data_IF_197673943333
#
_entry.id   IF_197673943333
#
_cell.length_a   1.000
_cell.length_b   1.000
_cell.length_c   1.000
_cell.angle_alpha   90.00
_cell.angle_beta   90.00
_cell.angle_gamma   90.00
#
_symmetry.space_group_name_H-M   'P 1'
#
loop_
_entity.id
_entity.type
_entity.pdbx_description
1 polymer ?
#
# COMPACT_ATOMS: atom_id res chain seq x y z
N UNK A 1 -53.12 -29.04 62.23
CA UNK A 1 -51.39 -29.18 61.76
C UNK A 1 -51.09 -29.16 60.20
N UNK A 2 -50.70 -28.00 59.97
CA UNK A 2 -50.67 -27.57 58.67
C UNK A 2 -49.30 -26.73 58.41
N UNK A 3 -48.32 -27.30 57.89
CA UNK A 3 -46.91 -27.14 57.26
C UNK A 3 -47.16 -25.56 56.57
N UNK A 4 -47.07 -24.55 56.56
CA UNK A 4 -46.64 -23.74 55.34
C UNK A 4 -45.45 -23.79 54.85
N UNK A 5 -45.39 -23.86 53.89
CA UNK A 5 -44.33 -24.02 52.75
C UNK A 5 -43.58 -22.74 52.43
N UNK A 6 -42.62 -21.89 52.86
CA UNK A 6 -41.92 -21.06 52.39
C UNK A 6 -42.03 -21.08 50.76
N UNK A 7 -42.00 -20.03 50.15
CA UNK A 7 -41.25 -20.31 48.45
C UNK A 7 -40.62 -19.17 48.90
N UNK A 8 -39.19 -19.53 48.76
CA UNK A 8 -37.61 -18.11 48.52
C UNK A 8 -38.04 -17.64 47.09
N UNK A 9 -38.04 -16.41 47.70
CA UNK A 9 -37.87 -15.28 46.27
C UNK A 9 -36.44 -15.27 45.74
N UNK A 10 -36.29 -15.93 45.06
CA UNK A 10 -34.75 -15.94 44.14
C UNK A 10 -35.06 -14.05 43.72
N UNK A 11 -33.54 -13.81 44.37
CA UNK A 11 -33.53 -12.14 44.15
C UNK A 11 -33.26 -11.93 42.10
N UNK A 12 -34.43 -11.30 41.94
CA UNK A 12 -33.40 -10.42 40.55
C UNK A 12 -32.33 -9.98 40.64
N UNK A 13 -31.31 -10.85 40.28
CA UNK A 13 -30.03 -9.96 40.21
C UNK A 13 -30.31 -9.05 38.88
N UNK A 14 -30.31 -7.96 39.13
CA UNK A 14 -29.94 -6.73 38.49
C UNK A 14 -28.68 -6.73 37.79
N UNK A 15 -28.97 -7.23 36.10
CA UNK A 15 -27.94 -7.34 34.91
C UNK A 15 -27.78 -5.99 34.77
N UNK A 16 -26.63 -5.51 35.49
CA UNK A 16 -25.78 -4.05 35.45
C UNK A 16 -25.64 -4.34 33.90
N UNK A 17 -26.56 -2.75 32.61
CA UNK A 17 -25.62 -3.10 31.57
C UNK A 17 -24.29 -2.41 31.42
N UNK A 18 -23.54 -3.82 30.54
CA UNK A 18 -21.96 -3.37 30.19
C UNK A 18 -22.50 -2.24 29.67
N UNK A 19 -22.11 -1.01 30.18
CA UNK A 19 -21.52 0.27 29.53
C UNK A 19 -20.56 -0.30 28.47
N UNK A 20 -20.08 -0.83 27.54
CA UNK A 20 -19.39 -0.43 26.64
C UNK A 20 -19.00 1.13 26.77
N UNK A 21 -18.56 2.07 27.15
CA UNK A 21 -17.88 2.94 26.66
C UNK A 21 -17.33 3.12 25.16
N UNK A 22 -17.76 2.78 24.37
CA UNK A 22 -17.28 3.53 22.99
C UNK A 22 -16.86 4.62 23.39
N UNK A 23 -15.43 5.26 23.61
CA UNK A 23 -15.17 5.74 23.94
C UNK A 23 -14.77 6.54 22.22
N UNK A 24 -15.03 7.81 21.72
CA UNK A 24 -15.02 8.13 20.49
C UNK A 24 -14.05 7.47 20.30
N UNK A 25 -13.68 7.19 18.76
CA UNK A 25 -12.28 7.00 18.55
C UNK A 25 -11.36 7.97 18.42
N UNK A 26 -10.10 7.98 18.92
CA UNK A 26 -9.62 9.12 19.58
C UNK A 26 -9.08 9.72 18.28
N UNK A 27 -9.76 11.37 18.31
CA UNK A 27 -9.15 12.18 17.29
C UNK A 27 -7.80 12.27 17.81
N UNK A 28 -6.73 12.27 16.51
CA UNK A 28 -5.63 12.34 17.37
C UNK A 28 -5.11 14.21 17.75
N UNK A 29 -4.38 14.10 19.09
CA UNK A 29 -4.35 15.09 19.94
C UNK A 29 -4.14 16.34 18.71
N UNK A 30 -4.65 17.94 19.46
CA UNK A 30 -4.54 19.00 19.00
C UNK A 30 -3.15 19.33 18.47
N UNK A 31 -2.03 18.90 19.59
CA UNK A 31 -0.58 19.28 19.24
C UNK A 31 -0.14 18.73 18.39
N UNK A 32 -0.87 17.23 17.87
CA UNK A 32 -0.42 16.44 16.61
C UNK A 32 -0.64 16.87 15.60
N UNK A 33 -2.32 17.45 15.44
CA UNK A 33 -2.23 18.11 14.23
C UNK A 33 -1.62 19.37 13.87
N UNK A 34 -1.28 20.38 15.10
CA UNK A 34 -0.35 21.51 14.73
C UNK A 34 0.77 21.12 14.24
N UNK A 35 1.67 20.01 14.45
CA UNK A 35 3.10 19.59 14.03
C UNK A 35 2.85 19.33 12.85
N UNK A 36 2.14 18.30 12.49
CA UNK A 36 1.69 18.23 10.89
C UNK A 36 1.41 19.34 9.85
N UNK A 37 0.38 20.16 10.38
CA UNK A 37 0.27 21.85 9.68
C UNK A 37 1.58 21.96 9.69
N UNK A 38 2.21 22.28 10.59
CA UNK A 38 3.61 22.93 10.84
C UNK A 38 4.72 22.28 9.53
N UNK A 39 4.53 21.07 9.85
CA UNK A 39 5.61 20.45 8.33
C UNK A 39 5.31 20.51 7.10
N UNK A 40 3.59 20.59 7.13
CA UNK A 40 2.90 20.45 5.88
C UNK A 40 3.80 21.85 5.35
N UNK A 41 3.13 23.42 6.27
CA UNK A 41 3.35 24.36 5.80
C UNK A 41 5.08 24.44 5.51
N UNK A 42 5.98 23.95 6.25
CA UNK A 42 7.25 24.31 5.94
C UNK A 42 7.36 23.43 4.38
N UNK A 43 7.08 22.30 4.23
CA UNK A 43 7.23 21.85 3.22
C UNK A 43 6.71 22.43 1.95
N UNK A 44 6.18 23.37 2.16
CA UNK A 44 5.28 23.70 1.08
C UNK A 44 5.77 24.91 0.62
N UNK A 45 6.67 25.98 1.61
CA UNK A 45 7.26 26.95 2.06
C UNK A 45 8.64 26.57 1.09
N UNK A 46 9.13 24.95 1.51
CA UNK A 46 10.35 25.20 0.90
C UNK A 46 10.18 25.13 -0.63
N UNK A 47 9.32 23.82 -1.41
CA UNK A 47 8.92 23.88 -3.06
C UNK A 47 8.92 25.20 -2.77
N UNK A 48 8.35 26.37 -2.97
CA UNK A 48 8.13 27.64 -2.85
C UNK A 48 9.37 27.99 -3.75
N UNK A 49 10.24 27.97 -2.54
CA UNK A 49 11.57 28.83 -2.34
C UNK A 49 12.51 27.52 -3.77
N UNK A 50 12.29 26.92 -3.97
CA UNK A 50 13.12 25.73 -4.58
C UNK A 50 12.78 26.13 -6.28
N UNK A 51 11.36 25.91 -6.53
CA UNK A 51 10.83 26.39 -7.72
C UNK A 51 11.43 28.21 -8.25
N UNK A 52 11.02 29.20 -7.02
CA UNK A 52 11.84 30.98 -7.35
C UNK A 52 13.13 30.99 -7.59
N UNK A 53 13.77 29.98 -6.48
CA UNK A 53 15.33 30.48 -6.85
C UNK A 53 16.30 30.00 -7.60
N UNK A 54 15.69 28.71 -8.26
CA UNK A 54 15.99 28.15 -9.36
C UNK A 54 17.17 27.15 -9.25
N UNK A 55 17.71 26.41 -10.25
CA UNK A 55 18.32 25.21 -9.91
C UNK A 55 19.45 25.54 -9.33
N UNK A 56 20.37 26.29 -9.89
CA UNK A 56 21.86 26.82 -9.79
C UNK A 56 22.13 27.40 -8.16
N UNK A 57 20.72 27.72 -7.72
CA UNK A 57 21.05 27.96 -6.37
C UNK A 57 20.90 27.18 -4.91
N UNK A 58 21.98 26.78 -4.38
CA UNK A 58 21.95 25.81 -2.92
C UNK A 58 21.88 26.52 -1.69
N UNK A 59 21.38 26.20 -1.22
CA UNK A 59 21.11 26.70 0.53
C UNK A 59 21.49 26.01 1.51
N UNK A 60 22.82 24.99 1.43
CA UNK A 60 23.56 24.02 2.36
C UNK A 60 22.56 23.84 3.48
N UNK A 61 22.49 24.88 4.28
CA UNK A 61 21.44 25.02 5.45
C UNK A 61 20.04 24.60 5.21
N UNK A 62 19.57 24.76 4.19
CA UNK A 62 18.27 24.87 4.40
C UNK A 62 18.21 23.55 3.86
N UNK A 63 18.91 23.05 2.25
CA UNK A 63 18.82 22.03 1.44
C UNK A 63 19.32 20.55 2.18
N UNK A 64 20.35 21.10 3.07
CA UNK A 64 20.80 19.87 3.93
C UNK A 64 20.33 19.44 5.21
N UNK A 65 20.78 20.02 6.14
CA UNK A 65 20.53 20.13 7.61
C UNK A 65 19.01 20.51 7.69
N UNK A 66 18.39 21.93 7.23
CA UNK A 66 16.70 21.43 7.76
C UNK A 66 16.18 20.30 6.89
N UNK A 67 17.02 19.90 5.97
CA UNK A 67 15.94 18.37 5.75
C UNK A 67 16.37 17.81 6.63
N UNK A 68 17.32 17.32 7.05
CA UNK A 68 17.96 16.36 7.74
C UNK A 68 16.80 16.57 9.30
N UNK A 69 16.51 17.80 9.73
CA UNK A 69 15.71 18.11 10.72
C UNK A 69 14.36 17.68 10.50
N UNK A 70 13.56 18.00 9.44
CA UNK A 70 12.60 17.75 9.15
C UNK A 70 11.87 16.24 9.05
N UNK A 71 12.88 15.26 8.56
CA UNK A 71 13.05 14.57 8.56
C UNK A 71 13.20 13.33 10.11
N UNK A 72 14.51 14.04 11.12
CA UNK A 72 13.93 13.52 12.21
C UNK A 72 13.05 13.75 13.16
N UNK A 73 11.99 15.14 12.77
CA UNK A 73 10.86 15.17 12.95
C UNK A 73 9.58 13.54 12.83
N UNK A 74 9.46 13.88 11.63
CA UNK A 74 9.26 12.98 11.09
C UNK A 74 8.92 11.05 11.93
N UNK A 75 10.76 11.14 12.25
CA UNK A 75 11.00 9.96 13.06
C UNK A 75 10.70 10.00 14.59
N UNK A 76 10.61 11.07 15.00
CA UNK A 76 10.40 11.54 16.25
C UNK A 76 8.71 10.99 16.37
N UNK A 77 8.16 11.46 15.41
CA UNK A 77 6.24 11.22 15.23
C UNK A 77 6.07 9.81 15.24
N UNK A 78 7.51 8.79 14.84
CA UNK A 78 7.05 7.00 14.31
C UNK A 78 7.19 6.71 15.78
N UNK A 79 8.73 7.09 16.34
CA UNK A 79 8.78 7.41 17.65
C UNK A 79 7.94 7.28 18.76
N UNK A 80 7.52 8.49 18.86
CA UNK A 80 6.38 9.14 19.86
C UNK A 80 4.96 8.01 19.71
N UNK A 81 4.52 7.33 18.41
CA UNK A 81 3.55 6.77 18.56
C UNK A 81 3.87 4.70 19.38
N UNK A 82 5.10 4.79 18.32
CA UNK A 82 5.58 3.34 19.37
C UNK A 82 5.70 3.16 20.48
N UNK A 83 6.27 3.71 21.13
CA UNK A 83 6.42 4.51 23.07
C UNK A 83 4.69 4.35 23.00
N UNK A 84 3.86 4.69 22.89
CA UNK A 84 2.31 4.32 23.12
C UNK A 84 1.59 2.98 23.24
N UNK A 85 1.86 1.78 24.48
CA UNK A 85 1.46 0.84 24.62
C UNK A 85 -0.07 0.81 23.24
N UNK A 86 0.23 -0.65 22.70
CA UNK A 86 -1.26 -0.83 21.71
C UNK A 86 -0.52 -1.54 20.82
N UNK A 87 -1.35 -2.54 19.98
CA UNK A 87 -1.11 -3.64 18.83
C UNK A 87 -0.52 -3.36 17.90
N UNK A 88 -0.39 -2.17 17.18
CA UNK A 88 0.68 -1.72 16.62
C UNK A 88 1.89 -1.20 17.06
N UNK A 89 2.39 -1.36 18.54
CA UNK A 89 3.57 -0.93 18.83
C UNK A 89 5.02 -1.36 18.28
N UNK A 90 5.21 -3.10 18.18
CA UNK A 90 5.92 -3.52 17.08
C UNK A 90 6.40 -2.43 15.91
N UNK A 91 5.04 -2.66 14.83
CA UNK A 91 4.69 -2.54 13.79
C UNK A 91 5.63 -0.92 13.25
N UNK A 92 5.28 0.21 14.23
CA UNK A 92 5.53 1.19 13.86
C UNK A 92 7.08 1.76 14.47
N UNK A 93 7.73 0.78 15.19
CA UNK A 93 8.73 0.68 16.18
C UNK A 93 9.87 0.16 14.74
N UNK A 94 9.46 -0.63 14.07
CA UNK A 94 9.84 -1.31 13.04
C UNK A 94 10.20 0.00 11.88
N UNK A 95 9.05 0.09 11.18
CA UNK A 95 8.94 1.57 10.65
C UNK A 95 9.75 2.48 10.81
N UNK A 96 9.26 2.86 12.20
CA UNK A 96 10.58 3.83 12.76
C UNK A 96 11.83 4.03 12.59
N UNK A 97 12.04 2.77 13.11
CA UNK A 97 13.81 2.69 12.61
C UNK A 97 13.92 2.59 11.34
N UNK A 98 13.18 1.41 10.05
CA UNK A 98 13.32 1.83 8.79
C UNK A 98 13.61 3.57 8.31
N UNK A 99 12.47 4.60 8.79
CA UNK A 99 12.71 5.93 8.42
C UNK A 99 13.87 6.54 9.46
N UNK A 100 14.47 5.79 10.18
CA UNK A 100 15.30 6.68 11.34
C UNK A 100 16.97 6.40 10.38
N UNK A 101 16.72 4.54 9.85
CA UNK A 101 18.23 4.52 8.96
C UNK A 101 17.79 5.86 7.82
N UNK A 102 16.79 6.04 7.51
CA UNK A 102 16.94 6.76 5.94
C UNK A 102 17.64 7.87 6.37
N UNK A 103 16.67 8.43 7.52
CA UNK A 103 17.14 10.54 7.44
C UNK A 103 18.43 10.01 8.42
N UNK A 104 19.37 9.19 8.89
CA UNK A 104 20.94 9.15 9.46
C UNK A 104 21.47 9.49 7.64
N UNK A 105 21.08 8.36 6.64
CA UNK A 105 21.95 8.57 6.08
C UNK A 105 22.00 9.96 5.10
N UNK A 106 20.80 10.84 5.20
CA UNK A 106 20.38 12.10 4.34
C UNK A 106 21.20 12.95 5.61
N UNK A 107 21.55 12.51 6.56
CA UNK A 107 22.54 13.17 8.00
C UNK A 107 24.00 13.03 7.39
N UNK A 108 24.24 12.19 7.01
CA UNK A 108 25.64 11.89 6.69
C UNK A 108 25.88 12.11 5.50
N UNK A 109 25.16 12.08 3.99
CA UNK A 109 25.05 12.70 3.04
C UNK A 109 25.51 13.92 3.07
N UNK A 110 24.66 15.18 3.93
CA UNK A 110 24.75 16.39 4.34
C UNK A 110 26.04 16.36 4.69
N UNK A 111 26.81 15.82 5.74
CA UNK A 111 27.59 15.85 6.65
C UNK A 111 29.08 16.03 5.63
N UNK A 112 29.17 14.56 4.37
CA UNK A 112 30.38 14.05 3.59
C UNK A 112 30.50 15.26 2.58
N UNK A 113 29.22 15.99 1.70
CA UNK A 113 28.86 16.99 1.14
C UNK A 113 28.94 18.60 1.81
N UNK A 114 29.07 18.73 2.98
CA UNK A 114 29.13 19.54 3.71
C UNK A 114 30.26 20.70 3.28
N UNK A 115 31.42 20.67 2.85
CA UNK A 115 32.84 21.00 2.36
C UNK A 115 32.76 21.11 0.86
N UNK A 116 31.48 20.88 -0.52
CA UNK A 116 31.51 21.05 -1.36
C UNK A 116 32.30 20.06 -1.97
N UNK A 117 32.59 18.96 -1.40
CA UNK A 117 33.24 17.63 -1.78
C UNK A 117 32.24 17.01 -2.65
N UNK A 118 32.48 16.40 -3.60
CA UNK A 118 31.51 15.28 -4.13
C UNK A 118 31.15 13.84 -3.43
N UNK A 119 30.34 13.43 -2.57
CA UNK A 119 30.19 11.69 -2.02
C UNK A 119 30.83 10.69 -2.54
N UNK A 120 31.64 10.15 -1.88
CA UNK A 120 32.00 8.81 -2.92
C UNK A 120 30.85 8.04 -3.51
N UNK A 121 31.43 7.18 -4.01
CA UNK A 121 30.40 5.75 -5.00
C UNK A 121 30.74 5.16 -5.16
N UNK A 122 29.88 4.07 -3.68
CA UNK A 122 29.47 4.18 -3.49
C UNK A 122 29.72 5.17 -1.96
N UNK A 123 28.87 6.12 -0.83
CA UNK A 123 29.04 6.73 0.13
C UNK A 123 28.60 5.88 1.26
N UNK A 124 29.08 6.25 2.50
CA UNK A 124 28.79 5.54 3.76
C UNK A 124 27.30 5.75 3.81
N UNK A 125 26.74 7.08 3.64
CA UNK A 125 25.22 6.89 3.37
C UNK A 125 24.48 6.01 2.84
N UNK A 126 24.54 5.42 2.27
CA UNK A 126 24.37 4.23 1.22
C UNK A 126 23.80 2.95 2.12
N UNK A 127 25.23 2.77 2.97
CA UNK A 127 25.10 1.57 3.93
C UNK A 127 23.37 1.83 4.94
N UNK A 128 23.11 2.90 5.41
CA UNK A 128 21.58 3.36 5.91
C UNK A 128 20.56 3.55 5.05
N UNK A 129 21.03 4.00 3.83
CA UNK A 129 19.64 3.81 2.60
C UNK A 129 18.96 2.25 2.54
N UNK A 130 20.12 1.22 2.13
CA UNK A 130 19.94 0.28 1.86
C UNK A 130 19.65 -0.64 3.13
N UNK A 131 19.44 -0.50 4.43
CA UNK A 131 19.05 -0.35 5.88
C UNK A 131 17.45 -0.49 5.77
N UNK A 132 17.19 0.66 5.12
CA UNK A 132 15.67 0.83 5.26
C UNK A 132 14.57 0.41 4.20
N UNK A 133 15.06 -0.51 3.62
CA UNK A 133 14.60 -1.43 2.73
C UNK A 133 13.98 -2.85 3.41
N UNK A 134 15.07 -3.24 3.84
CA UNK A 134 14.41 -4.46 4.62
C UNK A 134 13.41 -4.44 6.06
N UNK A 135 14.10 -2.95 6.65
CA UNK A 135 13.53 -2.87 7.71
C UNK A 135 11.78 -2.30 7.12
N UNK A 136 11.92 -1.96 6.27
CA UNK A 136 10.71 -1.30 5.76
C UNK A 136 9.75 -2.39 5.56
N UNK A 137 10.15 -3.19 4.37
CA UNK A 137 9.90 -4.79 4.36
C UNK A 137 9.14 -5.61 5.39
N UNK A 138 9.74 -5.64 6.27
CA UNK A 138 9.38 -6.26 7.83
C UNK A 138 8.59 -5.67 8.57
N UNK A 139 8.09 -4.59 8.72
CA UNK A 139 7.15 -3.53 8.71
C UNK A 139 5.77 -3.72 8.15
N UNK A 140 5.69 -3.90 6.77
CA UNK A 140 4.80 -3.90 6.56
C UNK A 140 4.18 -5.48 6.08
N UNK A 141 5.28 -6.77 6.03
CA UNK A 141 5.03 -7.93 5.82
C UNK A 141 4.52 -8.04 7.85
N UNK A 142 4.56 -7.32 8.84
CA UNK A 142 4.25 -7.95 10.44
C UNK A 142 3.22 -7.18 10.11
N UNK A 143 2.38 -5.85 9.36
CA UNK A 143 1.33 -4.94 9.27
C UNK A 143 0.35 -6.50 8.40
N UNK A 144 0.92 -6.95 7.42
CA UNK A 144 -0.24 -7.88 6.52
C UNK A 144 0.05 -9.34 6.99
N UNK A 145 0.79 -9.59 8.53
CA UNK A 145 1.03 -11.05 8.67
C UNK A 145 -0.60 -11.14 9.84
N UNK A 146 -1.24 -9.98 10.48
CA UNK A 146 -2.48 -10.25 11.01
C UNK A 146 -3.56 -10.75 10.54
N UNK A 147 -3.40 -9.78 9.22
CA UNK A 147 -5.13 -10.04 8.42
C UNK A 147 -4.97 -11.44 7.74
N UNK A 148 -3.63 -11.68 6.91
CA UNK A 148 -3.70 -12.77 6.15
C UNK A 148 -3.85 -14.06 6.41
N UNK A 149 -4.42 -14.32 7.55
CA UNK A 149 -4.41 -15.53 8.14
C UNK A 149 -5.61 -15.97 7.78
N UNK A 150 -7.24 -15.41 7.56
CA UNK A 150 -8.35 -15.31 6.89
C UNK A 150 -8.57 -14.71 5.79
N UNK A 151 -8.04 -15.16 5.08
CA UNK A 151 -8.38 -14.21 3.26
C UNK A 151 -8.58 -15.37 2.59
N UNK A 152 -9.95 -15.55 1.74
CA UNK A 152 -10.55 -16.06 0.67
C UNK A 152 -9.12 -16.11 -0.37
N UNK A 153 -8.92 -17.11 -0.99
CA UNK A 153 -7.76 -17.29 -2.19
C UNK A 153 -7.82 -16.16 -3.54
N UNK A 154 -9.39 -15.76 -3.69
CA UNK A 154 -9.73 -14.34 -4.26
C UNK A 154 -8.82 -13.05 -3.71
N UNK A 155 -8.95 -12.82 -2.71
CA UNK A 155 -8.48 -11.97 -2.38
C UNK A 155 -7.40 -11.43 -2.34
N UNK A 156 -6.19 -12.82 -2.72
CA UNK A 156 -4.80 -12.42 -2.75
C UNK A 156 -4.31 -12.88 -3.78
N UNK A 157 -5.29 -12.91 -5.26
CA UNK A 157 -5.23 -12.26 -6.48
C UNK A 157 -5.12 -11.35 -6.73
N UNK A 158 -6.17 -10.31 -6.33
CA UNK A 158 -6.68 -8.94 -6.24
C UNK A 158 -5.56 -8.21 -5.81
N UNK A 159 -4.55 -8.70 -4.50
CA UNK A 159 -3.26 -8.25 -4.03
C UNK A 159 -2.42 -8.29 -5.13
N UNK A 160 -1.75 -9.12 -5.61
CA UNK A 160 -0.69 -9.41 -6.45
C UNK A 160 -1.61 -8.97 -8.10
N UNK A 161 -2.69 -8.86 -8.49
CA UNK A 161 -2.92 -7.32 -9.86
C UNK A 161 -2.64 -6.55 -8.97
N UNK A 162 -2.74 -5.82 -7.97
CA UNK A 162 -2.64 -4.63 -7.45
C UNK A 162 -1.55 -4.25 -7.72
N UNK A 163 -0.19 -5.37 -7.05
CA UNK A 163 1.11 -5.14 -6.52
C UNK A 163 1.69 -5.30 -7.91
N UNK A 164 1.42 -6.45 -8.76
CA UNK A 164 2.44 -6.72 -9.84
C UNK A 164 2.21 -5.16 -10.86
N UNK A 165 0.59 -4.15 -10.91
CA UNK A 165 0.27 -3.64 -11.88
C UNK A 165 0.88 -2.28 -11.34
N UNK A 166 1.14 -2.03 -10.12
CA UNK A 166 2.07 -1.28 -9.43
C UNK A 166 3.67 -0.86 -9.80
N UNK A 167 4.26 -2.24 -9.59
CA UNK A 167 5.20 -2.72 -9.78
C UNK A 167 5.78 -2.58 -11.64
N UNK A 168 5.05 -2.91 -12.38
CA UNK A 168 4.98 -2.67 -13.65
C UNK A 168 5.13 -1.52 -13.82
N UNK A 169 4.34 -0.93 -13.50
CA UNK A 169 3.87 0.99 -13.85
C UNK A 169 5.57 1.76 -13.35
N UNK A 170 5.66 1.50 -11.97
CA UNK A 170 7.15 1.98 -11.65
C UNK A 170 8.12 1.54 -12.11
N UNK A 171 8.10 0.34 -13.11
CA UNK A 171 9.44 -0.66 -13.65
C UNK A 171 9.58 0.43 -15.02
N UNK A 172 8.20 0.41 -15.55
CA UNK A 172 8.16 1.29 -16.80
C UNK A 172 8.64 2.72 -16.84
N UNK A 173 8.59 3.54 -15.66
CA UNK A 173 8.94 4.90 -15.47
C UNK A 173 10.80 4.64 -14.76
N UNK A 174 10.93 3.69 -13.85
CA UNK A 174 12.25 3.91 -13.72
C UNK A 174 13.74 3.49 -14.58
N UNK A 175 12.93 2.61 -15.56
CA UNK A 175 13.89 2.30 -16.39
C UNK A 175 15.31 2.81 -17.10
N UNK A 176 14.55 4.08 -18.02
CA UNK A 176 15.45 5.43 -18.44
C UNK A 176 16.64 5.87 -17.49
N UNK A 177 16.05 6.26 -16.47
CA UNK A 177 16.80 6.77 -15.07
C UNK A 177 18.13 5.69 -14.81
N UNK A 178 17.64 4.28 -14.77
CA UNK A 178 18.46 3.44 -14.50
C UNK A 178 19.49 2.89 -15.51
N UNK A 179 18.93 2.88 -16.90
CA UNK A 179 19.80 2.90 -17.97
C UNK A 179 21.03 4.16 -18.19
N UNK A 180 20.45 5.50 -17.78
CA UNK A 180 21.27 6.62 -17.80
C UNK A 180 22.26 6.27 -16.68
N UNK A 181 22.19 5.63 -15.80
CA UNK A 181 23.06 5.94 -14.24
C UNK A 181 23.95 4.47 -14.09
N UNK A 182 23.73 3.44 -15.65
CA UNK A 182 25.19 2.70 -15.72
C UNK A 182 25.74 3.13 -16.81
N UNK A 183 26.95 3.86 -16.58
CA UNK A 183 27.93 4.63 -17.42
C UNK A 183 29.25 3.99 -17.05
N UNK A 184 29.99 4.30 -18.82
CA UNK A 184 31.13 3.95 -18.15
C UNK A 184 32.05 4.16 -16.86
N UNK A 185 32.92 3.98 -16.56
CA UNK A 185 34.13 3.98 -15.17
C UNK A 185 32.99 4.05 -13.89
N UNK A 186 31.60 3.85 -14.19
CA UNK A 186 31.00 3.19 -12.66
C UNK A 186 31.72 1.50 -11.97
N UNK A 187 31.77 1.46 -10.82
CA UNK A 187 32.17 0.16 -10.45
C UNK A 187 31.12 -0.71 -10.31
N UNK A 188 31.50 -2.18 -10.22
CA UNK A 188 30.56 -2.54 -9.93
C UNK A 188 29.79 -3.32 -8.88
N UNK A 189 30.22 -2.09 -7.78
CA UNK A 189 29.66 -2.16 -6.47
C UNK A 189 28.19 -0.68 -6.68
N UNK A 190 29.33 0.47 -7.23
CA UNK A 190 28.10 1.50 -7.74
C UNK A 190 27.18 1.01 -8.81
N UNK A 191 27.28 -0.38 -9.44
CA UNK A 191 26.41 -0.45 -10.53
C UNK A 191 24.73 -0.83 -8.96
N UNK A 192 25.71 -1.89 -8.01
CA UNK A 192 25.01 -2.77 -7.50
C UNK A 192 23.59 -1.85 -6.55
N UNK A 193 24.31 -0.70 -6.25
CA UNK A 193 23.52 0.61 -5.25
C UNK A 193 22.72 0.94 -5.49
N UNK A 194 23.00 1.56 -7.34
CA UNK A 194 22.26 2.16 -8.15
C UNK A 194 21.12 1.47 -8.68
N UNK A 195 21.21 -0.03 -9.20
CA UNK A 195 20.16 -1.04 -9.19
C UNK A 195 18.93 -1.22 -7.60
N UNK A 196 19.67 -1.00 -6.71
CA UNK A 196 19.26 -1.78 -5.36
C UNK A 196 17.80 -0.62 -4.56
N UNK A 197 18.25 0.84 -5.52
CA UNK A 197 16.91 1.44 -4.65
C UNK A 197 15.65 1.58 -5.79
N UNK A 198 15.75 1.53 -6.99
CA UNK A 198 14.55 1.37 -8.00
C UNK A 198 13.96 0.14 -7.87
N UNK A 199 14.99 -1.33 -7.47
CA UNK A 199 14.44 -2.27 -7.23
C UNK A 199 13.75 -2.56 -6.03
N UNK A 200 14.38 -1.92 -4.78
CA UNK A 200 13.79 -2.08 -3.28
C UNK A 200 12.10 -1.08 -3.85
N UNK A 201 12.26 -0.02 -4.15
CA UNK A 201 10.89 0.46 -4.40
C UNK A 201 10.37 0.00 -5.40
N UNK A 202 10.11 -0.75 -6.16
CA UNK A 202 9.45 -1.61 -7.24
C UNK A 202 8.47 -2.71 -5.92
N UNK A 203 9.59 -3.38 -5.23
CA UNK A 203 9.27 -4.71 -4.27
C UNK A 203 8.61 -3.76 -3.63
N UNK A 204 9.00 -2.53 -3.29
CA UNK A 204 8.38 -2.20 -1.78
C UNK A 204 6.94 -1.74 -2.02
N UNK A 205 6.68 -0.73 -3.17
CA UNK A 205 5.14 -0.40 -3.61
C UNK A 205 4.34 -1.63 -3.76
N UNK A 206 5.19 -2.52 -4.53
CA UNK A 206 4.18 -3.78 -5.23
C UNK A 206 3.32 -4.49 -3.48
N UNK A 207 4.40 -4.83 -2.80
CA UNK A 207 3.94 -4.90 -1.66
C UNK A 207 3.02 -4.42 -0.93
N UNK A 208 3.26 -2.96 -1.22
CA UNK A 208 2.35 -2.53 0.16
C UNK A 208 0.86 -2.42 -0.92
N UNK A 209 1.02 -1.73 -2.20
CA UNK A 209 0.10 -1.52 -2.89
C UNK A 209 -0.82 -2.77 -2.92
N UNK A 210 -0.06 -4.27 -3.13
CA UNK A 210 -0.91 -5.26 -3.07
C UNK A 210 -1.64 -6.07 -1.28
N UNK A 211 -0.53 -4.88 -0.71
CA UNK A 211 -1.26 -5.53 0.25
C UNK A 211 -2.76 -4.50 1.09
N UNK A 212 -2.60 -2.96 0.56
CA UNK A 212 -3.26 -2.02 0.42
C UNK A 212 -4.94 -2.69 -0.20
N UNK A 213 -4.79 -3.45 -1.48
CA UNK A 213 -5.81 -3.84 -1.85
C UNK A 213 -6.64 -5.38 -1.19
N UNK A 214 -5.89 -5.80 -0.22
CA UNK A 214 -6.22 -7.12 0.35
C UNK A 214 -7.11 -6.93 1.84
N UNK A 215 -6.90 -5.36 2.51
CA UNK A 215 -7.47 -4.99 3.09
C UNK A 215 -8.57 -4.12 3.72
N UNK A 216 -9.96 -5.24 3.38
CA UNK A 216 -11.09 -4.57 3.90
C UNK A 216 -11.24 -3.08 5.37
N UNK A 217 -11.92 -1.97 4.39
CA UNK A 217 -12.48 -1.49 5.58
C UNK A 217 -11.06 -0.29 6.54
N UNK A 218 -9.76 -0.35 6.15
CA UNK A 218 -8.61 0.18 6.89
C UNK A 218 -7.53 1.00 5.52
N UNK A 219 -8.67 1.42 4.60
CA UNK A 219 -7.70 1.98 3.49
C UNK A 219 -6.69 3.34 3.54
N UNK A 220 -7.28 3.90 4.43
CA UNK A 220 -6.41 5.29 4.39
C UNK A 220 -5.12 5.12 4.86
N UNK A 221 -4.93 4.83 6.19
CA UNK A 221 -3.66 4.05 6.66
C UNK A 221 -2.42 3.68 5.22
N UNK A 222 -2.98 2.60 5.12
CA UNK A 222 -2.26 2.00 3.39
C UNK A 222 -2.13 2.78 2.32
N UNK A 223 -3.40 3.39 2.18
CA UNK A 223 -3.45 4.46 0.95
C UNK A 223 -1.96 5.53 1.24
N UNK A 224 -1.92 5.93 2.92
CA UNK A 224 -0.92 7.14 3.02
C UNK A 224 0.61 6.30 2.60
N UNK A 225 0.35 5.60 2.90
CA UNK A 225 2.04 4.16 2.64
C UNK A 225 2.43 4.33 1.58
N UNK A 226 1.36 3.64 0.62
CA UNK A 226 1.51 3.59 -0.35
C UNK A 226 1.59 4.84 -1.52
N UNK A 227 0.97 5.73 -1.21
CA UNK A 227 1.49 7.03 -1.77
C UNK A 227 2.63 7.31 -1.12
N UNK A 228 3.17 7.29 0.31
CA UNK A 228 4.51 7.34 0.15
C UNK A 228 5.42 6.59 -0.42
N UNK A 229 5.58 5.16 -0.23
CA UNK A 229 6.20 4.92 -1.07
C UNK A 229 6.02 4.91 -2.80
N UNK A 230 5.41 5.36 -3.18
CA UNK A 230 5.19 6.04 -4.77
C UNK A 230 5.61 7.03 -5.19
N UNK A 231 5.89 8.23 -4.10
CA UNK A 231 6.40 9.06 -3.83
C UNK A 231 8.01 9.25 -4.06
N UNK A 232 8.41 8.48 -3.27
CA UNK A 232 9.70 7.88 -2.85
C UNK A 232 10.22 7.30 -4.13
N UNK A 233 9.61 5.97 -4.87
CA UNK A 233 10.21 6.21 -5.81
C UNK A 233 10.26 6.69 -7.01
N UNK A 234 9.47 7.91 -7.06
CA UNK A 234 9.83 8.94 -8.08
C UNK A 234 10.85 9.84 -7.55
N UNK A 235 10.86 9.82 -6.47
CA UNK A 235 12.53 10.49 -5.79
C UNK A 235 13.60 9.88 -6.46
N UNK A 236 13.71 8.49 -5.81
CA UNK A 236 15.12 7.89 -6.41
C UNK A 236 15.16 7.85 -8.17
N UNK A 237 14.22 7.86 -8.53
CA UNK A 237 14.53 8.08 -10.04
C UNK A 237 14.34 9.43 -10.71
N UNK A 238 14.21 10.59 -10.04
CA UNK A 238 14.96 11.70 -10.16
C UNK A 238 16.02 12.14 -9.86
N UNK A 239 16.26 11.17 -8.44
CA UNK A 239 18.06 11.28 -8.28
C UNK A 239 18.77 10.51 -8.86
N UNK A 240 18.84 9.31 -9.82
CA UNK A 240 19.31 8.84 -10.95
C UNK A 240 19.69 9.49 -12.14
N UNK A 241 18.36 10.43 -12.54
CA UNK A 241 18.47 10.97 -13.56
C UNK A 241 19.62 12.38 -13.02
N UNK A 242 19.58 13.11 -11.88
CA UNK A 242 20.09 14.15 -11.23
C UNK A 242 21.83 13.63 -11.27
N UNK A 243 22.13 12.31 -11.11
CA UNK A 243 23.16 11.91 -10.73
C UNK A 243 23.85 11.08 -12.30
N UNK A 244 23.20 11.31 -12.90
CA UNK A 244 23.85 10.56 -14.37
C UNK A 244 23.74 12.47 -15.40
N UNK A 245 23.27 13.50 -14.72
CA UNK A 245 23.62 14.29 -15.33
C UNK A 245 21.74 14.81 -16.82
N UNK A 246 21.31 13.95 -16.25
CA UNK A 246 20.54 14.14 -17.07
C UNK A 246 18.55 15.06 -16.68
N UNK A 247 19.18 15.03 -15.63
CA UNK A 247 18.07 16.36 -15.15
C UNK A 247 17.45 17.60 -15.47
N UNK A 248 16.49 18.03 -15.06
CA UNK A 248 15.50 19.20 -15.47
C UNK A 248 15.27 19.68 -14.27
N UNK A 249 15.08 21.32 -14.47
CA UNK A 249 15.00 21.76 -13.12
C UNK A 249 13.39 21.63 -12.54
N UNK A 250 12.11 21.10 -13.31
CA UNK A 250 11.49 20.27 -12.71
C UNK A 250 12.04 19.24 -11.71
N UNK A 251 12.46 18.16 -12.00
CA UNK A 251 13.33 16.81 -11.72
C UNK A 251 14.08 16.92 -10.88
N UNK A 252 15.00 18.23 -10.56
CA UNK A 252 16.00 18.30 -9.41
C UNK A 252 14.74 19.21 -8.02
N UNK A 253 13.25 19.93 -8.67
CA UNK A 253 12.33 20.14 -7.03
C UNK A 253 11.77 18.92 -7.00
N UNK A 254 11.98 18.14 -7.47
CA UNK A 254 11.04 16.45 -7.30
C UNK A 254 12.12 15.69 -6.20
N UNK A 255 13.08 15.67 -6.89
CA UNK A 255 14.06 15.43 -6.22
C UNK A 255 14.35 15.57 -4.70
N UNK A 256 14.37 16.78 -4.54
CA UNK A 256 15.22 17.59 -3.32
C UNK A 256 13.70 17.30 -2.11
N UNK A 257 12.21 17.43 -2.85
CA UNK A 257 10.93 16.94 -2.14
C UNK A 257 10.61 15.81 -1.77
N UNK A 258 10.66 14.76 -2.68
CA UNK A 258 9.66 13.45 -2.75
C UNK A 258 10.21 13.14 -1.54
N UNK A 259 11.86 12.84 -0.54
CA UNK A 259 11.85 12.04 0.20
C UNK A 259 11.11 12.62 1.39
N UNK A 260 11.31 14.00 1.54
CA UNK A 260 10.88 14.37 2.97
C UNK A 260 9.42 14.39 2.79
N UNK A 261 8.46 14.72 1.78
CA UNK A 261 6.91 14.16 1.81
C UNK A 261 6.68 12.71 1.97
N UNK A 262 7.40 12.00 1.58
CA UNK A 262 7.16 10.18 1.93
C UNK A 262 7.31 9.95 3.61
N UNK A 263 8.55 10.66 3.78
CA UNK A 263 8.66 10.26 5.27
C UNK A 263 7.31 11.32 6.10
N UNK A 264 7.06 12.76 5.47
CA UNK A 264 5.56 13.15 6.46
C UNK A 264 4.52 12.56 6.18
N UNK A 265 4.29 11.66 5.04
CA UNK A 265 3.29 10.55 4.94
C UNK A 265 3.03 9.21 5.37
N UNK A 266 4.24 8.46 5.77
CA UNK A 266 4.67 7.50 6.57
C UNK A 266 4.66 8.28 7.95
N UNK A 267 4.74 8.83 8.74
CA UNK A 267 4.42 9.22 9.71
C UNK A 267 3.06 9.79 10.10
N UNK A 268 2.54 10.36 9.11
CA UNK A 268 0.89 10.38 9.43
C UNK A 268 0.17 9.12 9.36
N UNK A 269 0.48 8.08 8.59
CA UNK A 269 0.05 6.97 8.01
C UNK A 269 -0.14 5.95 9.27
N UNK A 270 0.77 6.33 10.34
CA UNK A 270 0.39 5.79 11.38
C UNK A 270 -0.58 6.04 13.27
N UNK A 271 -0.47 7.21 12.33
CA UNK A 271 -1.61 7.99 13.49
C UNK A 271 -2.84 8.28 12.94
N UNK A 272 -3.11 8.40 11.52
CA UNK A 272 -4.47 8.12 11.45
C UNK A 272 -4.94 6.61 11.91
N UNK A 273 -6.33 7.13 12.60
CA UNK A 273 -7.18 5.50 12.98
C UNK A 273 -7.78 4.63 11.72
N UNK A 274 -7.40 3.76 12.18
CA UNK A 274 -7.81 2.70 11.34
C UNK A 274 -9.61 2.74 11.24
N UNK A 275 -10.26 3.06 10.34
CA UNK A 275 -11.95 2.89 10.33
C UNK A 275 -12.56 1.46 10.93
N UNK A 276 -13.54 1.63 11.84
CA UNK A 276 -14.08 0.23 11.84
C UNK A 276 -14.50 -0.57 10.78
N UNK A 277 -14.11 -1.81 11.56
CA UNK A 277 -14.11 -3.45 10.56
C UNK A 277 -15.86 -2.99 10.14
N UNK A 278 -16.14 -2.40 9.74
CA UNK A 278 -17.27 -2.62 8.60
C UNK A 278 -17.46 -3.99 7.89
N UNK A 279 -17.63 -5.13 8.55
CA UNK A 279 -17.77 -6.33 8.19
C UNK A 279 -19.33 -6.49 7.63
N UNK A 280 -20.31 -5.11 7.28
CA UNK A 280 -21.40 -4.98 6.62
C UNK A 280 -20.88 -4.00 5.01
N UNK A 281 -19.94 -3.99 5.07
CA UNK A 281 -19.68 -3.11 4.01
C UNK A 281 -18.55 -3.72 2.56
N UNK A 282 -18.42 -5.17 2.72
CA UNK A 282 -17.60 -5.18 2.15
C UNK A 282 -18.28 -5.82 1.00
N UNK A 283 -19.44 -4.67 0.34
CA UNK A 283 -19.72 -4.84 -0.90
C UNK A 283 -19.86 -3.69 -1.69
N UNK A 284 -19.33 -2.76 -0.82
CA UNK A 284 -19.76 -1.34 -1.46
C UNK A 284 -18.42 -0.78 -2.74
N UNK A 285 -17.15 -1.66 -2.92
CA UNK A 285 -16.80 -1.58 -4.42
C UNK A 285 -16.70 -2.85 -4.80
N UNK A 286 -17.21 -2.93 -6.19
CA UNK A 286 -17.32 -4.01 -7.24
C UNK A 286 -15.63 -4.72 -6.82
N UNK A 287 -15.72 -6.06 -6.82
CA UNK A 287 -14.47 -6.93 -6.62
C UNK A 287 -13.90 -7.04 -8.39
N UNK A 288 -14.38 -6.01 -8.96
CA UNK A 288 -13.83 -6.36 -10.25
C UNK A 288 -13.30 -4.46 -10.32
N UNK A 289 -13.36 -3.63 -9.52
CA UNK A 289 -12.71 -2.61 -10.20
C UNK A 289 -10.89 -2.33 -9.87
N UNK A 290 -10.67 -3.40 -8.69
CA UNK A 290 -9.02 -3.46 -8.34
C UNK A 290 -8.42 -4.49 -9.71
N UNK A 291 -8.78 -5.42 -9.99
CA UNK A 291 -8.40 -5.91 -11.55
C UNK A 291 -8.54 -5.33 -12.35
N UNK A 292 -9.60 -4.38 -12.73
CA UNK A 292 -9.81 -3.76 -14.28
C UNK A 292 -8.88 -2.50 -14.13
N UNK A 293 -8.20 -1.73 -12.79
CA UNK A 293 -7.23 -1.00 -12.56
C UNK A 293 -5.98 -1.96 -13.44
N UNK A 294 -5.80 -2.94 -12.66
CA UNK A 294 -4.74 -3.43 -13.15
C UNK A 294 -4.43 -4.26 -14.74
N UNK A 295 -5.61 -4.32 -15.00
CA UNK A 295 -5.49 -4.92 -16.40
C UNK A 295 -5.77 -3.86 -17.60
N UNK A 296 -5.72 -2.61 -16.89
CA UNK A 296 -6.01 -1.05 -17.99
C UNK A 296 -4.18 -0.99 -18.21
N UNK A 297 -3.37 -0.89 -17.01
CA UNK A 297 -2.10 -0.48 -16.43
C UNK A 297 -1.68 -1.41 -17.16
N UNK A 298 -1.65 -2.70 -17.06
CA UNK A 298 -1.39 -3.74 -17.77
C UNK A 298 -1.17 -3.04 -19.53
N UNK A 299 -2.37 -3.49 -19.90
CA UNK A 299 -2.47 -2.69 -20.98
C UNK A 299 -1.97 -1.40 -21.91
N UNK A 300 -1.84 -0.64 -21.10
CA UNK A 300 -1.36 0.71 -21.32
C UNK A 300 0.18 0.32 -21.59
N UNK A 301 0.90 -0.43 -20.84
CA UNK A 301 2.62 -0.25 -20.74
C UNK A 301 2.63 -1.71 -21.98
N UNK A 302 1.90 -2.41 -22.00
CA UNK A 302 2.24 -3.27 -23.45
C UNK A 302 1.70 -2.60 -24.61
N UNK A 303 0.81 -1.70 -24.66
CA UNK A 303 0.63 -0.34 -25.48
C UNK A 303 2.14 0.47 -25.94
N UNK A 304 2.27 0.86 -24.97
CA UNK A 304 3.09 1.65 -24.94
C UNK A 304 4.53 0.86 -25.69
N UNK A 305 4.97 0.34 -25.22
CA UNK A 305 6.02 -1.00 -25.54
C UNK A 305 5.95 -0.86 -27.07
N UNK A 306 4.67 -1.26 -27.52
CA UNK A 306 4.37 -1.69 -28.67
C UNK A 306 4.38 -0.56 -29.98
N UNK A 307 4.46 0.50 -29.47
CA UNK A 307 4.33 1.66 -30.10
C UNK A 307 5.78 2.62 -30.00
N UNK A 308 6.50 2.73 -28.99
CA UNK A 308 7.61 3.74 -28.31
C UNK A 308 8.76 2.63 -28.39
N UNK A 309 8.98 1.38 -28.21
CA UNK A 309 9.91 0.54 -28.28
C UNK A 309 11.08 1.11 -26.74
N UNK A 310 10.52 1.65 -26.22
CA UNK A 310 11.55 2.61 -25.06
C UNK A 310 10.82 1.03 -23.98
N UNK A 311 10.17 0.89 -24.05
CA UNK A 311 9.35 -0.18 -22.49
C UNK A 311 10.12 -1.54 -22.71
N UNK A 312 11.05 -1.71 -21.08
CA UNK A 312 11.58 -2.64 -20.73
C UNK A 312 11.13 -3.63 -20.78
N UNK A 313 11.86 -4.56 -21.32
CA UNK A 313 11.58 -6.21 -20.75
C UNK A 313 10.83 -6.77 -19.44
N UNK A 314 11.79 -5.45 -17.98
CA UNK A 314 11.05 -6.10 -16.77
C UNK A 314 9.60 -5.72 -17.02
N UNK A 315 9.62 -4.45 -17.45
CA UNK A 315 8.06 -3.92 -16.87
C UNK A 315 6.98 -4.24 -18.10
N UNK A 316 7.09 -4.81 -19.14
CA UNK A 316 6.43 -5.81 -20.18
C UNK A 316 6.19 -7.05 -19.56
N UNK A 317 7.37 -7.85 -18.88
CA UNK A 317 7.33 -9.29 -18.34
C UNK A 317 6.11 -8.93 -17.11
N UNK A 318 6.29 -7.50 -16.07
CA UNK A 318 5.20 -7.80 -14.96
C UNK A 318 3.93 -6.77 -15.24
N UNK A 319 3.41 -6.56 -16.67
CA UNK A 319 2.26 -5.99 -17.09
C UNK A 319 2.15 -7.89 -17.99
N UNK A 320 2.47 -8.16 -18.41
CA UNK A 320 1.93 -9.74 -18.71
C UNK A 320 1.53 -10.57 -17.81
N UNK A 321 2.70 -10.61 -16.73
CA UNK A 321 1.98 -11.04 -15.63
C UNK A 321 1.22 -11.08 -14.99
N UNK A 322 0.88 -9.38 -14.43
CA UNK A 322 -0.60 -8.80 -14.17
C UNK A 322 -1.34 -9.25 -14.81
N UNK A 323 -1.85 -9.42 -16.10
CA UNK A 323 -3.13 -9.67 -17.16
C UNK A 323 -3.42 -11.14 -17.31
N UNK A 324 -1.77 -11.99 -16.56
CA UNK A 324 -2.74 -13.46 -16.32
C UNK A 324 -2.93 -13.79 -14.85
N UNK A 325 -2.46 -12.81 -14.28
CA UNK A 325 -3.06 -12.86 -12.73
C UNK A 325 -4.62 -12.36 -12.39
N UNK A 326 -5.26 -11.90 -13.63
CA UNK A 326 -6.19 -10.58 -13.63
C UNK A 326 -7.52 -12.19 -14.38
N UNK A 327 -6.81 -12.60 -15.58
CA UNK A 327 -7.42 -13.47 -16.42
C UNK A 327 -7.52 -15.15 -15.61
N UNK A 328 -6.76 -15.35 -14.67
CA UNK A 328 -7.14 -16.48 -13.51
C UNK A 328 -7.91 -16.14 -12.27
N UNK A 329 -8.11 -14.55 -11.62
CA UNK A 329 -9.16 -13.94 -10.90
C UNK A 329 -10.35 -14.46 -11.92
N UNK A 330 -10.37 -13.45 -12.62
CA UNK A 330 -11.90 -13.79 -13.64
C UNK A 330 -12.29 -15.25 -13.74
N UNK A 331 -11.29 -15.93 -13.76
CA UNK A 331 -11.55 -17.82 -14.39
C UNK A 331 -12.55 -18.41 -12.57
N UNK A 332 -11.93 -17.63 -11.85
CA UNK A 332 -12.19 -17.98 -10.32
C UNK A 332 -13.82 -17.65 -10.40
N UNK A 333 -13.87 -16.17 -10.25
CA UNK A 333 -15.14 -15.61 -10.08
C UNK A 333 -16.01 -16.04 -11.16
N UNK A 334 -16.04 -16.58 -12.70
CA UNK A 334 -16.78 -17.21 -13.04
C UNK A 334 -17.39 -18.62 -12.55
N UNK A 335 -16.34 -19.28 -12.08
CA UNK A 335 -16.70 -20.55 -11.30
C UNK A 335 -17.22 -19.96 -10.27
N UNK A 336 -17.18 -19.08 -9.15
CA UNK A 336 -17.65 -19.42 -8.16
C UNK A 336 -19.42 -18.54 -8.73
N UNK A 337 -19.53 -18.24 -9.51
CA UNK A 337 -20.85 -17.30 -9.84
C UNK A 337 -21.88 -19.20 -10.19
N UNK A 338 -21.30 -19.36 -11.12
CA UNK A 338 -22.04 -21.09 -11.78
C UNK A 338 -21.91 -21.66 -10.60
N UNK A 339 -21.14 -21.71 -9.66
CA UNK A 339 -21.60 -22.64 -8.42
C UNK A 339 -22.52 -22.13 -7.25
N UNK A 340 -22.66 -20.89 -7.23
CA UNK A 340 -23.90 -20.34 -6.22
C UNK A 340 -24.97 -20.28 -7.27
N UNK A 341 -25.27 -20.10 -8.67
CA UNK A 341 -26.09 -20.23 -9.38
C UNK A 341 -26.86 -21.20 -9.56
N UNK A 342 -26.08 -22.66 -9.64
CA UNK A 342 -26.36 -24.01 -9.55
C UNK A 342 -26.97 -24.40 -8.38
N UNK A 343 -26.62 -23.71 -6.76
CA UNK A 343 -26.88 -23.91 -5.90
C UNK A 343 -28.28 -23.00 -5.35
N UNK A 344 -28.85 -22.23 -5.84
CA UNK A 344 -29.58 -21.47 -5.97
C UNK A 344 -30.89 -22.16 -6.65
N UNK A 345 -29.97 -22.56 -7.70
CA UNK A 345 -31.26 -23.54 -8.57
C UNK A 345 -31.83 -24.49 -8.06
N UNK A 346 -30.71 -25.24 -7.54
CA UNK A 346 -31.20 -26.31 -6.31
C UNK A 346 -32.13 -26.01 -5.44
N UNK A 347 -32.11 -25.04 -4.49
CA UNK A 347 -32.59 -24.81 -3.42
C UNK A 347 -34.29 -24.46 -3.77
N UNK A 348 -34.06 -23.84 -5.37
CA UNK A 348 -36.01 -23.48 -5.54
C UNK A 348 -35.87 -24.66 -6.21
N UNK A 349 -35.43 -25.44 -6.44
CA UNK A 349 -36.44 -26.63 -7.27
C UNK A 349 -36.31 -27.81 -6.16
N UNK A 350 -35.79 -27.82 -4.87
CA UNK A 350 -36.00 -28.84 -4.06
C UNK A 350 -36.76 -28.53 -2.71
N UNK A 351 -37.38 -29.24 -1.76
CA UNK A 351 -37.98 -28.93 -0.40
C UNK A 351 -37.10 -29.60 0.53
N UNK A 352 -36.74 -28.18 1.35
CA UNK A 352 -35.72 -28.33 2.36
C UNK A 352 -36.02 -29.10 3.43
N UNK A 353 -37.33 -29.95 3.82
CA UNK A 353 -37.29 -30.53 4.70
C UNK A 353 -37.37 -32.17 4.04
N UNK A 354 -38.34 -32.39 3.02
CA UNK A 354 -37.72 -33.54 2.26
C UNK A 354 -36.82 -33.66 1.37
N UNK A 355 -36.13 -33.02 1.14
CA UNK A 355 -34.89 -33.46 -0.34
C UNK A 355 -35.36 -33.69 -1.38
N UNK A 356 -36.73 -33.84 -1.51
CA UNK A 356 -37.90 -34.32 -2.72
C UNK A 356 -37.66 -32.93 -3.90
N UNK A 357 -38.21 -32.92 -5.02
CA UNK A 357 -38.53 -31.81 -6.41
C UNK A 357 -39.81 -31.00 -5.53
N UNK A 358 -39.66 -29.91 -5.57
CA UNK A 358 -41.27 -29.16 -5.23
C UNK A 358 -42.03 -29.06 -5.88
N UNK A 359 -42.96 -28.59 -6.21
CA UNK A 359 -43.97 -27.91 -6.82
C UNK A 359 -43.40 -27.44 -7.85
N UNK A 360 -42.39 -26.85 -7.77
CA UNK A 360 -42.21 -26.31 -9.17
C UNK A 360 -41.20 -27.04 -10.07
N UNK A 361 -40.28 -27.74 -9.54
CA UNK A 361 -39.46 -29.02 -9.97
C UNK A 361 -40.67 -30.01 -10.85
N UNK A 362 -41.54 -30.34 -10.45
CA UNK A 362 -42.99 -30.90 -10.53
C UNK A 362 -43.18 -30.30 -12.21
N UNK A 363 -43.69 -28.95 -12.03
CA UNK A 363 -44.42 -28.44 -13.01
C UNK A 363 -43.05 -28.16 -14.40
N UNK A 364 -42.05 -27.70 -14.11
CA UNK A 364 -41.11 -27.61 -15.26
C UNK A 364 -40.85 -28.69 -15.76
N UNK A 365 -41.23 -30.53 -15.63
CA UNK A 365 -40.99 -31.72 -16.02
C UNK A 365 -42.15 -31.65 -16.79
N UNK A 366 -43.49 -31.72 -16.15
CA UNK A 366 -44.63 -31.65 -16.67
C UNK A 366 -44.98 -30.43 -18.08
N UNK A 367 -44.03 -29.43 -18.26
CA UNK A 367 -44.15 -28.57 -18.86
C UNK A 367 -43.03 -28.98 -20.17
N UNK A 368 -41.92 -29.30 -19.77
CA UNK A 368 -40.72 -30.40 -20.87
C UNK A 368 -41.42 -31.78 -21.29
N UNK A 369 -41.81 -32.24 -20.26
CA UNK A 369 -43.06 -33.33 -20.80
C UNK A 369 -44.02 -33.28 -22.02
N UNK A 370 -44.94 -32.28 -21.75
CA UNK A 370 -45.73 -31.72 -22.78
C UNK A 370 -45.22 -30.88 -24.04
N UNK A 371 -43.98 -30.25 -23.91
CA UNK A 371 -43.19 -29.55 -25.13
C UNK A 371 -42.96 -30.47 -26.39
N UNK A 372 -41.90 -31.38 -25.30
CA UNK A 372 -41.76 -32.35 -26.68
C UNK A 372 -42.95 -33.61 -27.00
N UNK A 373 -44.21 -33.77 -26.66
CA UNK A 373 -45.09 -34.11 -27.27
C UNK A 373 -46.04 -33.12 -27.87
N UNK A 374 -46.19 -31.73 -28.02
CA UNK A 374 -46.32 -30.92 -29.09
C UNK A 374 -45.99 -30.78 -30.39
N UNK A 375 -44.76 -31.06 -30.30
CA UNK A 375 -44.04 -31.42 -31.91
C UNK A 375 -43.95 -32.52 -32.31
N UNK A 376 -44.69 -32.73 -33.37
CA UNK A 376 -44.94 -34.43 -33.80
C UNK A 376 -43.93 -34.61 -35.31
#
# INVERSE_FOLDING_TARGET
MGKAHRVSSAASRERRPIRTSLAPAGQAPRALRIVYAIMAGLLAVYVVALIVRGPDVSWPWIDGWGVVLFEFTGVALLFARAFRKGPRQTITLVLGTAVFAWALGDGVLTWETWSGAEAAKPSLADLFYAAFFPLAYAGVVLMLRREIRRMLPATWLDGAVAGLGAAAVCAAFAFHAIVLSIGPGVSSLGVAVNLMYPIGDVLLLALVVGGSAVLPGRRLPWMLFAVACGINSVGDTFNLLATSGASTQVGDVINSVAWPAAILMISMSVWVPAGPRDLLQSGKVPGFVLPGIGALAGLAILFAGAIQHQVTPVALGLATATLVVVGLRLGLSVRGLRSLTAERHRQAVTDELTGLGNRRRLNSLLDAYFADYADP
#
